data_IF_601808840069
#
_entry.id   IF_601808840069
#
_cell.length_a   1.000
_cell.length_b   1.000
_cell.length_c   1.000
_cell.angle_alpha   90.00
_cell.angle_beta   90.00
_cell.angle_gamma   90.00
#
_symmetry.space_group_name_H-M   'P 1'
#
loop_
_entity.id
_entity.type
_entity.pdbx_description
1 polymer ?
#
# COMPACT_ATOMS: atom_id res chain seq x y z
N UNK A 1 5.23 5.86 -25.76
CA UNK A 1 5.76 7.53 -25.07
C UNK A 1 6.89 6.96 -24.45
N UNK A 2 8.23 7.46 -24.42
CA UNK A 2 9.07 7.24 -23.50
C UNK A 2 9.17 8.07 -22.63
N UNK A 3 9.10 7.42 -21.34
CA UNK A 3 9.12 7.90 -19.89
C UNK A 3 10.57 8.38 -19.64
N UNK A 4 10.88 9.41 -19.33
CA UNK A 4 11.94 10.57 -18.34
C UNK A 4 12.25 9.92 -17.26
N UNK A 5 13.03 8.69 -17.34
CA UNK A 5 13.20 7.81 -15.80
C UNK A 5 14.15 8.92 -15.31
N UNK A 6 15.06 9.64 -15.74
CA UNK A 6 15.76 10.76 -15.09
C UNK A 6 15.32 11.39 -14.41
N UNK A 7 13.99 12.02 -14.57
CA UNK A 7 12.49 12.68 -13.59
C UNK A 7 12.24 11.69 -12.93
N UNK A 8 11.75 10.34 -13.19
CA UNK A 8 10.87 9.75 -12.32
C UNK A 8 12.28 8.93 -11.23
N UNK A 9 13.26 8.91 -11.47
CA UNK A 9 14.25 8.02 -10.41
C UNK A 9 14.38 10.03 -9.54
N UNK A 10 15.16 10.86 -10.12
CA UNK A 10 14.38 11.96 -9.52
C UNK A 10 13.30 12.04 -8.40
N UNK A 11 12.34 12.42 -8.54
CA UNK A 11 10.94 12.17 -7.84
C UNK A 11 10.71 11.11 -6.79
N UNK A 12 11.25 9.60 -7.34
CA UNK A 12 11.19 9.07 -6.67
C UNK A 12 12.42 8.54 -5.35
N UNK A 13 13.29 9.24 -5.56
CA UNK A 13 14.65 9.67 -4.57
C UNK A 13 13.74 10.30 -3.56
N UNK A 14 13.08 11.75 -4.08
CA UNK A 14 12.57 12.69 -3.31
C UNK A 14 11.86 12.03 -1.98
N UNK A 15 11.19 11.09 -2.58
CA UNK A 15 10.03 10.61 -1.81
C UNK A 15 10.35 9.82 -0.74
N UNK A 16 11.74 8.67 -0.99
CA UNK A 16 11.98 7.87 -0.03
C UNK A 16 13.29 8.51 1.03
N UNK A 17 13.74 9.59 0.65
CA UNK A 17 14.88 9.80 1.15
C UNK A 17 14.84 11.29 1.66
N UNK A 18 15.44 11.45 2.62
CA UNK A 18 15.50 12.62 3.80
C UNK A 18 16.62 13.83 2.92
N UNK A 19 16.14 14.80 3.00
CA UNK A 19 17.10 15.91 1.80
C UNK A 19 18.80 15.53 2.27
N UNK A 20 18.82 15.72 3.75
CA UNK A 20 20.04 15.35 4.42
C UNK A 20 21.30 14.22 3.70
N UNK A 21 19.98 13.07 3.51
CA UNK A 21 20.57 11.59 2.84
C UNK A 21 20.75 11.85 0.99
N UNK A 22 20.35 12.47 0.95
CA UNK A 22 19.99 12.52 -0.99
C UNK A 22 21.37 12.78 -1.14
N UNK A 23 22.04 13.79 -1.09
CA UNK A 23 23.39 14.43 -1.14
C UNK A 23 24.17 12.96 -1.18
N UNK A 24 24.17 12.34 0.18
CA UNK A 24 25.41 11.89 0.18
C UNK A 24 25.03 10.15 -0.53
N UNK A 25 23.67 9.78 -1.08
CA UNK A 25 23.55 8.74 -1.44
C UNK A 25 23.51 8.69 -3.24
N UNK A 26 22.92 10.02 -3.46
CA UNK A 26 23.17 10.63 -5.16
C UNK A 26 24.66 10.42 -5.50
N UNK A 27 25.76 10.86 -4.32
CA UNK A 27 27.23 10.53 -4.25
C UNK A 27 27.52 9.17 -4.21
N UNK A 28 27.07 8.08 -3.75
CA UNK A 28 27.93 6.57 -3.35
C UNK A 28 27.85 5.64 -4.10
N UNK A 29 26.13 6.01 -4.65
CA UNK A 29 25.43 4.72 -5.16
C UNK A 29 24.97 4.52 -6.39
N UNK A 30 24.98 5.81 -7.03
CA UNK A 30 24.65 6.21 -8.66
C UNK A 30 25.44 6.35 -9.41
N UNK A 31 26.48 7.51 -9.10
CA UNK A 31 27.62 7.95 -9.60
C UNK A 31 28.53 7.15 -10.49
N UNK A 32 28.63 5.90 -10.00
CA UNK A 32 29.38 5.14 -9.97
C UNK A 32 29.25 3.92 -11.23
N UNK A 33 27.50 4.11 -11.07
CA UNK A 33 27.68 2.58 -12.15
C UNK A 33 26.64 3.74 -13.17
N UNK A 34 27.36 2.70 -14.42
CA UNK A 34 26.44 2.80 -15.73
C UNK A 34 24.96 3.11 -16.58
N UNK A 35 24.85 2.00 -15.16
CA UNK A 35 23.44 1.55 -15.65
C UNK A 35 22.30 2.61 -15.78
N UNK A 36 21.70 2.09 -16.95
CA UNK A 36 20.51 2.75 -17.62
C UNK A 36 19.49 3.19 -16.23
N UNK A 37 18.29 4.46 -16.42
CA UNK A 37 18.34 5.44 -15.36
C UNK A 37 16.64 4.33 -15.39
N UNK A 38 16.17 3.62 -16.26
CA UNK A 38 15.01 2.85 -16.11
C UNK A 38 15.60 1.35 -15.26
N UNK A 39 16.11 0.92 -15.15
CA UNK A 39 17.28 -0.29 -14.66
C UNK A 39 16.97 0.31 -13.06
N UNK A 40 17.62 1.78 -13.02
CA UNK A 40 18.22 2.19 -11.38
C UNK A 40 16.71 2.96 -10.58
N UNK A 41 15.70 3.10 -11.26
CA UNK A 41 14.07 3.08 -11.20
C UNK A 41 13.60 1.80 -11.03
N UNK A 42 13.45 0.98 -11.77
CA UNK A 42 12.72 -0.14 -11.56
C UNK A 42 13.63 -1.13 -9.95
N UNK A 43 14.71 -1.21 -10.00
CA UNK A 43 15.14 -1.91 -8.69
C UNK A 43 15.05 -0.65 -7.34
N UNK A 44 15.04 0.93 -7.80
CA UNK A 44 15.20 1.47 -6.13
C UNK A 44 13.18 1.46 -6.22
N UNK A 45 12.52 1.35 -6.94
CA UNK A 45 11.17 1.58 -6.78
C UNK A 45 10.61 0.00 -5.60
N UNK A 46 11.73 -1.02 -6.27
CA UNK A 46 11.20 -2.93 -4.90
C UNK A 46 11.92 -2.28 -3.87
N UNK A 47 12.64 -1.47 -3.71
CA UNK A 47 13.44 -1.21 -1.78
C UNK A 47 12.65 -0.92 -0.89
N UNK A 48 12.70 -1.39 0.44
CA UNK A 48 12.15 -0.96 1.49
C UNK A 48 12.56 0.22 1.66
N UNK A 49 11.81 1.30 2.25
CA UNK A 49 12.37 2.65 3.02
C UNK A 49 12.92 2.26 4.21
N UNK A 50 14.07 2.81 4.77
CA UNK A 50 14.52 2.23 5.72
C UNK A 50 13.51 2.65 7.48
N UNK A 51 13.65 1.29 8.04
CA UNK A 51 12.43 1.32 9.41
C UNK A 51 12.78 2.49 10.15
N UNK A 52 14.01 3.16 10.49
CA UNK A 52 13.50 4.32 11.26
C UNK A 52 12.42 5.39 11.36
N UNK A 53 12.21 5.64 9.62
CA UNK A 53 11.48 6.86 9.43
C UNK A 53 10.24 6.04 9.57
N UNK A 54 9.75 5.12 9.62
CA UNK A 54 8.31 3.91 9.81
C UNK A 54 8.23 4.11 11.56
N UNK A 55 8.94 4.13 12.05
CA UNK A 55 8.99 4.41 13.90
C UNK A 55 9.36 6.15 14.02
N UNK A 56 9.74 7.04 13.06
CA UNK A 56 9.28 8.09 13.34
C UNK A 56 7.29 8.62 13.16
N UNK A 57 7.15 7.75 12.00
CA UNK A 57 5.85 8.04 11.62
C UNK A 57 5.18 7.72 12.68
N UNK A 58 5.42 6.48 13.09
CA UNK A 58 4.30 5.71 14.22
C UNK A 58 4.48 6.82 15.35
N UNK A 59 5.56 7.57 15.84
CA UNK A 59 5.57 8.39 17.03
C UNK A 59 4.59 9.96 16.46
N UNK A 60 4.71 9.95 15.62
CA UNK A 60 4.14 11.22 14.96
C UNK A 60 2.11 10.84 15.05
N UNK A 61 2.18 9.68 14.90
CA UNK A 61 0.44 9.02 14.97
C UNK A 61 0.28 9.15 16.36
N UNK A 62 1.12 8.10 17.21
CA UNK A 62 0.99 8.31 18.91
C UNK A 62 0.49 9.67 19.45
N UNK A 63 0.85 10.70 19.11
CA UNK A 63 0.73 11.70 19.49
C UNK A 63 -0.45 12.38 19.50
N UNK A 64 -1.02 11.78 17.95
CA UNK A 64 -2.52 12.18 17.89
C UNK A 64 -3.49 11.42 18.40
N UNK A 65 -3.12 9.52 18.54
CA UNK A 65 -3.97 9.22 19.34
C UNK A 65 -3.99 9.54 20.48
N UNK A 66 -3.54 9.96 21.20
CA UNK A 66 -3.06 10.20 22.53
C UNK A 66 -4.00 11.30 23.26
N UNK A 67 -3.98 12.64 21.66
CA UNK A 67 -5.21 13.52 21.78
C UNK A 67 -6.90 13.08 21.65
N UNK A 68 -6.59 12.42 20.90
CA UNK A 68 -7.95 11.50 20.35
C UNK A 68 -8.67 10.55 21.95
N UNK A 69 -7.38 10.07 22.01
CA UNK A 69 -7.89 9.15 23.64
C UNK A 69 -8.43 10.39 24.47
N UNK A 70 -7.85 11.35 24.86
CA UNK A 70 -8.09 12.12 26.25
C UNK A 70 -9.95 12.32 25.87
N UNK A 71 -10.03 13.21 24.50
CA UNK A 71 -11.33 13.25 24.51
C UNK A 71 -12.19 12.08 24.28
N UNK A 72 -11.63 11.11 23.58
CA UNK A 72 -12.78 9.70 24.19
C UNK A 72 -12.93 9.69 25.33
N UNK A 73 -12.26 9.45 26.41
CA UNK A 73 -12.50 9.70 27.57
C UNK A 73 -13.58 10.79 28.37
N UNK A 74 -13.15 11.91 27.65
CA UNK A 74 -14.06 12.73 28.51
C UNK A 74 -15.53 12.55 28.10
N UNK A 75 -15.73 12.09 26.75
CA UNK A 75 -17.49 11.73 26.55
C UNK A 75 -17.61 10.50 26.83
N UNK A 76 -17.08 9.41 27.44
CA UNK A 76 -17.54 8.20 27.84
C UNK A 76 -17.25 7.31 26.70
N UNK A 77 -16.97 7.39 25.90
CA UNK A 77 -16.79 7.01 24.46
C UNK A 77 -15.35 5.79 24.39
N UNK A 78 -15.61 4.79 24.52
CA UNK A 78 -14.98 3.61 24.66
C UNK A 78 -14.24 3.19 23.17
N UNK A 79 -12.90 3.05 22.81
CA UNK A 79 -12.35 2.99 21.58
C UNK A 79 -10.80 2.43 21.63
N UNK A 80 -10.72 1.07 20.65
CA UNK A 80 -9.53 0.86 20.24
C UNK A 80 -8.41 1.23 19.59
N UNK A 81 -7.76 1.93 19.81
CA UNK A 81 -6.51 2.20 18.53
C UNK A 81 -5.77 0.96 17.99
N UNK A 82 -5.84 0.76 16.20
CA UNK A 82 -4.79 -0.32 16.03
C UNK A 82 -4.26 0.66 14.51
N UNK A 83 -3.40 -0.31 14.16
CA UNK A 83 -2.74 0.23 13.00
C UNK A 83 -2.97 -0.49 11.60
N UNK A 84 -3.06 -0.11 10.56
CA UNK A 84 -3.30 -0.84 9.00
C UNK A 84 -2.58 -0.37 8.16
N UNK A 85 -2.29 -0.70 6.62
CA UNK A 85 -1.85 0.15 5.50
C UNK A 85 -0.73 -0.59 4.75
N UNK A 86 0.58 0.44 4.23
CA UNK A 86 1.17 -0.50 3.94
C UNK A 86 2.32 -0.47 4.58
N UNK A 87 2.53 0.33 5.98
CA UNK A 87 3.57 0.40 6.60
C UNK A 87 3.41 -0.36 7.29
N UNK A 88 2.75 -1.25 7.69
CA UNK A 88 3.03 -2.31 8.42
C UNK A 88 2.81 -4.26 7.53
N UNK A 89 3.72 -3.61 6.85
CA UNK A 89 3.82 -4.28 5.77
C UNK A 89 5.13 -4.23 4.74
N UNK A 90 5.74 -3.14 5.41
CA UNK A 90 7.00 -2.35 5.04
C UNK A 90 6.54 -1.93 3.16
N UNK A 91 5.70 -2.20 2.83
CA UNK A 91 5.30 -1.55 1.47
C UNK A 91 4.76 -0.39 1.15
N UNK A 92 4.66 0.88 1.74
CA UNK A 92 4.88 2.20 1.67
C UNK A 92 6.56 2.90 0.69
N UNK A 93 5.94 3.73 0.12
CA UNK A 93 6.41 4.25 -0.85
C UNK A 93 6.95 5.45 -0.69
N UNK A 94 6.30 6.31 0.15
CA UNK A 94 7.04 7.55 0.77
C UNK A 94 7.23 7.70 2.19
N UNK A 95 8.46 8.40 2.69
CA UNK A 95 9.03 8.64 3.54
C UNK A 95 8.20 8.65 5.10
N UNK A 96 7.26 9.15 4.94
CA UNK A 96 6.21 9.20 6.34
C UNK A 96 5.00 9.64 6.11
N UNK A 97 4.83 8.19 5.59
CA UNK A 97 3.23 7.78 4.58
C UNK A 97 2.98 6.41 4.89
N UNK A 98 1.64 5.75 4.72
CA UNK A 98 1.27 4.77 4.38
C UNK A 98 0.96 4.27 5.88
N UNK A 99 0.74 5.06 7.11
CA UNK A 99 0.16 5.04 8.16
C UNK A 99 -1.34 4.82 8.37
N UNK A 100 -2.32 3.92 8.32
CA UNK A 100 -4.01 4.30 8.67
C UNK A 100 -4.21 4.09 10.42
N UNK A 101 -4.47 5.02 10.92
CA UNK A 101 -4.67 4.80 12.10
C UNK A 101 -6.46 4.22 12.08
N UNK A 102 -6.58 2.92 12.69
CA UNK A 102 -8.07 2.60 12.85
C UNK A 102 -8.56 3.08 14.63
N UNK A 103 -9.77 3.95 14.50
CA UNK A 103 -10.25 4.06 15.72
C UNK A 103 -11.47 3.02 15.52
N UNK A 104 -11.77 2.03 16.60
CA UNK A 104 -12.58 1.27 16.83
C UNK A 104 -13.69 1.10 17.94
N UNK A 105 -14.44 1.22 17.74
CA UNK A 105 -15.29 0.94 19.39
C UNK A 105 -16.32 -0.48 18.63
N UNK A 106 -17.13 -0.91 19.94
CA UNK A 106 -17.38 -2.39 20.21
C UNK A 106 -18.27 -2.37 19.04
N UNK A 107 -18.96 -4.08 19.01
CA UNK A 107 -20.05 -4.20 17.98
C UNK A 107 -20.98 -3.84 18.24
N UNK A 108 -21.65 -2.98 16.93
CA UNK A 108 -23.24 -2.37 17.09
C UNK A 108 -23.87 -3.21 15.76
N UNK A 109 -25.07 -4.01 16.88
CA UNK A 109 -25.65 -4.83 15.82
C UNK A 109 -26.44 -3.95 14.43
N UNK A 110 -26.87 -3.17 15.04
CA UNK A 110 -28.32 -2.76 14.16
C UNK A 110 -27.66 -1.65 13.12
N UNK A 111 -26.80 -0.50 13.95
CA UNK A 111 -26.42 0.80 12.69
C UNK A 111 -25.27 1.03 13.17
N UNK A 112 -24.02 0.16 12.78
CA UNK A 112 -22.89 0.68 12.86
C UNK A 112 -22.36 2.13 12.76
N UNK A 113 -22.80 2.58 11.48
CA UNK A 113 -22.34 4.46 11.35
C UNK A 113 -23.09 5.40 12.08
N UNK A 114 -23.88 5.31 13.35
CA UNK A 114 -24.04 6.11 14.00
C UNK A 114 -22.93 6.15 15.18
N UNK A 115 -22.21 5.40 15.07
CA UNK A 115 -20.85 5.15 15.93
C UNK A 115 -19.66 5.24 14.97
N UNK A 116 -19.77 5.02 13.96
CA UNK A 116 -18.39 5.85 12.79
C UNK A 116 -18.71 7.51 13.12
N UNK A 117 -19.58 7.77 12.69
CA UNK A 117 -20.27 9.32 12.37
C UNK A 117 -19.49 9.96 13.90
N UNK A 118 -20.40 9.14 15.03
CA UNK A 118 -20.01 9.90 16.51
C UNK A 118 -18.09 9.78 16.12
N UNK A 119 -17.80 9.05 16.01
CA UNK A 119 -15.66 9.34 16.24
C UNK A 119 -15.61 9.69 14.87
N UNK A 120 -16.13 10.16 14.07
CA UNK A 120 -15.41 10.82 13.09
C UNK A 120 -15.86 12.28 12.86
N UNK A 121 -16.74 13.22 14.01
CA UNK A 121 -17.12 14.15 14.58
C UNK A 121 -16.39 14.38 15.20
N UNK A 122 -15.67 13.63 16.29
CA UNK A 122 -14.74 13.93 17.54
C UNK A 122 -13.83 14.02 16.83
N UNK A 123 -13.17 13.13 15.85
CA UNK A 123 -11.68 13.41 15.13
C UNK A 123 -11.49 14.53 14.57
N UNK A 124 -12.58 14.83 13.82
CA UNK A 124 -13.15 16.43 13.09
C UNK A 124 -12.33 17.59 14.39
N UNK A 125 -13.35 17.15 15.06
CA UNK A 125 -13.07 18.65 16.11
C UNK A 125 -11.93 18.60 17.15
N UNK A 126 -11.36 17.72 16.96
CA UNK A 126 -10.07 18.00 17.51
C UNK A 126 -8.82 18.07 16.87
N UNK A 127 -9.11 17.96 15.92
CA UNK A 127 -8.20 17.73 14.33
C UNK A 127 -8.27 19.17 13.31
N UNK A 128 -9.64 20.11 13.72
CA UNK A 128 -9.40 21.44 12.82
C UNK A 128 -9.37 22.72 13.92
N UNK A 129 -8.85 22.27 15.39
CA UNK A 129 -8.41 23.38 16.19
C UNK A 129 -7.23 23.02 16.17
N UNK A 130 -6.11 21.97 15.82
CA UNK A 130 -4.81 21.85 15.88
C UNK A 130 -4.08 22.37 14.73
N UNK A 131 -3.37 23.65 14.79
CA UNK A 131 -2.15 24.35 14.14
C UNK A 131 -1.00 23.19 13.58
N UNK A 132 -1.04 21.98 14.19
CA UNK A 132 0.28 21.38 13.45
C UNK A 132 -0.12 20.89 12.55
N UNK A 133 -2.16 20.70 11.99
CA UNK A 133 -1.82 20.22 10.71
C UNK A 133 -2.28 20.90 9.82
N UNK A 134 -1.94 21.32 8.41
CA UNK A 134 -1.60 22.22 7.70
C UNK A 134 -3.36 21.72 6.76
N UNK A 135 -3.73 20.54 6.73
CA UNK A 135 -4.51 20.34 5.36
C UNK A 135 -5.33 19.05 5.99
N UNK A 136 -6.49 18.95 6.21
CA UNK A 136 -7.47 17.52 6.77
C UNK A 136 -8.47 17.59 5.26
N UNK A 137 -8.27 16.82 4.46
CA UNK A 137 -8.92 16.02 3.25
C UNK A 137 -10.17 15.13 4.26
N UNK A 138 -11.09 15.69 4.48
CA UNK A 138 -12.52 14.64 4.54
C UNK A 138 -13.08 13.81 3.20
N UNK A 139 -12.98 14.68 1.82
CA UNK A 139 -13.39 13.82 0.53
C UNK A 139 -13.75 12.74 0.17
N UNK A 140 -12.44 12.01 0.95
CA UNK A 140 -12.47 10.40 0.88
C UNK A 140 -13.44 9.47 1.36
N UNK A 141 -14.37 10.30 1.91
CA UNK A 141 -15.69 8.92 2.03
C UNK A 141 -15.61 8.72 3.68
N UNK A 142 -14.51 8.21 4.23
CA UNK A 142 -14.13 7.47 5.78
C UNK A 142 -12.93 7.35 6.02
N UNK A 143 -11.79 8.30 5.44
CA UNK A 143 -10.45 8.55 5.85
C UNK A 143 -9.84 10.35 5.91
N UNK A 144 -9.88 10.36 6.89
CA UNK A 144 -9.21 11.94 7.32
C UNK A 144 -7.64 11.79 6.67
N UNK A 145 -7.57 12.49 6.22
CA UNK A 145 -5.76 12.99 5.61
C UNK A 145 -5.60 13.66 6.04
N UNK A 146 -4.26 13.91 7.12
CA UNK A 146 -3.72 14.79 7.14
C UNK A 146 -2.20 15.01 6.91
N UNK A 147 -1.56 16.15 7.03
CA UNK A 147 -0.43 16.84 6.31
C UNK A 147 0.15 17.44 7.46
N UNK A 148 0.94 16.59 8.26
CA UNK A 148 1.95 17.75 9.15
C UNK A 148 3.16 18.45 8.18
N UNK A 149 2.97 19.96 8.98
CA UNK A 149 3.96 20.75 8.14
C UNK A 149 5.51 20.42 8.38
N UNK A 150 6.38 19.37 8.96
CA UNK A 150 7.35 19.23 9.37
C UNK A 150 7.52 17.83 9.84
N UNK A 151 8.36 17.07 10.02
CA UNK A 151 8.25 16.65 8.02
C UNK A 151 6.30 16.47 7.75
N UNK A 152 6.40 16.49 6.58
CA UNK A 152 5.00 16.39 5.93
C UNK A 152 4.88 14.66 6.13
N UNK A 153 4.22 14.53 6.86
CA UNK A 153 3.54 13.23 7.04
C UNK A 153 2.16 12.73 7.02
N UNK A 154 1.99 11.68 5.71
CA UNK A 154 0.31 11.57 5.60
C UNK A 154 0.07 10.82 6.30
N UNK A 155 -0.98 10.97 7.03
CA UNK A 155 -1.75 9.61 8.34
C UNK A 155 -2.84 9.22 7.66
N UNK A 156 -3.72 8.37 7.37
CA UNK A 156 -4.76 8.34 7.45
C UNK A 156 -5.86 8.16 8.90
N UNK A 157 -6.81 8.15 9.32
CA UNK A 157 -7.44 8.03 10.40
C UNK A 157 -8.85 7.45 9.59
N UNK A 158 -9.52 6.45 10.22
CA UNK A 158 -10.50 5.12 9.95
C UNK A 158 -11.29 5.27 10.44
N UNK A 159 -12.25 5.79 11.12
CA UNK A 159 -13.35 5.49 11.99
C UNK A 159 -14.17 4.32 11.24
N UNK A 160 -14.05 2.95 12.55
CA UNK A 160 -15.00 1.53 12.15
C UNK A 160 -15.19 0.92 13.55
N UNK A 161 -15.84 0.04 13.17
CA UNK A 161 -16.71 -1.03 14.61
C UNK A 161 -15.85 -2.25 14.14
N UNK A 162 -15.04 -3.05 15.37
CA UNK A 162 -15.06 -4.45 15.18
C UNK A 162 -16.16 -5.25 15.01
N UNK A 163 -15.75 -6.72 14.19
CA UNK A 163 -16.88 -7.48 13.83
C UNK A 163 -16.59 -8.81 14.63
N UNK A 164 -16.96 -9.33 15.35
CA UNK A 164 -16.77 -10.09 16.18
C UNK A 164 -17.53 -11.30 15.24
N UNK A 165 -16.50 -12.26 14.22
CA UNK A 165 -16.73 -13.42 13.72
C UNK A 165 -16.89 -14.24 14.18
N UNK A 166 -16.84 -15.82 13.59
CA UNK A 166 -17.04 -17.02 14.21
C UNK A 166 -15.59 -17.63 14.63
N UNK A 167 -14.54 -17.21 13.67
CA UNK A 167 -13.18 -17.78 14.02
C UNK A 167 -12.74 -16.65 14.92
N UNK A 168 -13.03 -15.34 15.28
CA UNK A 168 -12.57 -14.99 16.50
C UNK A 168 -13.01 -15.25 18.27
N UNK A 169 -14.72 -15.43 17.52
CA UNK A 169 -15.35 -16.50 18.66
C UNK A 169 -14.80 -17.57 18.97
N UNK A 170 -14.06 -18.78 18.44
CA UNK A 170 -13.56 -19.21 18.67
C UNK A 170 -12.22 -19.42 19.42
N UNK A 171 -11.38 -18.64 18.45
CA UNK A 171 -9.82 -18.64 18.63
C UNK A 171 -9.70 -17.62 20.11
N UNK A 172 -10.63 -16.40 19.87
CA UNK A 172 -10.21 -15.44 20.98
C UNK A 172 -8.70 -14.76 20.11
N UNK A 173 -8.19 -14.80 19.39
CA UNK A 173 -7.05 -14.19 18.67
C UNK A 173 -7.12 -12.99 18.04
N UNK A 174 -7.56 -12.16 18.21
CA UNK A 174 -7.72 -10.50 17.27
C UNK A 174 -6.89 -10.63 15.94
N UNK A 175 -5.99 -10.95 15.70
CA UNK A 175 -5.96 -11.47 13.88
C UNK A 175 -7.01 -11.93 13.05
N UNK A 176 -8.20 -13.11 14.05
CA UNK A 176 -9.14 -13.27 13.11
C UNK A 176 -10.03 -12.73 13.28
N UNK A 177 -10.06 -11.07 14.46
CA UNK A 177 -11.07 -10.42 14.62
C UNK A 177 -11.37 -9.56 13.01
N UNK A 178 -12.49 -9.06 12.49
CA UNK A 178 -12.73 -8.13 11.44
C UNK A 178 -13.11 -6.87 12.20
N UNK A 179 -13.35 -6.09 10.60
CA UNK A 179 -13.78 -4.60 10.98
C UNK A 179 -14.72 -4.45 9.97
N UNK A 180 -15.63 -3.55 10.47
CA UNK A 180 -16.66 -3.06 9.65
C UNK A 180 -16.54 -1.60 9.61
N UNK A 181 -16.41 -1.28 7.97
CA UNK A 181 -16.08 0.33 7.34
C UNK A 181 -17.59 0.43 7.27
N UNK A 182 -17.82 1.79 7.38
CA UNK A 182 -19.29 2.09 6.80
C UNK A 182 -18.86 3.44 5.69
N UNK A 183 -19.25 3.52 4.48
CA UNK A 183 -19.27 4.83 3.56
C UNK A 183 -20.63 5.34 3.58
N UNK A 184 -20.12 6.72 4.38
CA UNK A 184 -21.42 7.64 4.34
C UNK A 184 -22.09 7.85 3.21
N UNK A 185 -20.87 8.65 2.00
CA UNK A 185 -21.98 9.22 0.76
C UNK A 185 -22.74 7.69 -0.10
N UNK A 186 -22.03 6.49 -0.34
CA UNK A 186 -22.47 5.55 -1.06
C UNK A 186 -23.73 4.81 -0.18
N UNK A 187 -23.67 5.06 1.52
CA UNK A 187 -24.32 4.21 2.19
C UNK A 187 -24.12 3.14 2.06
N UNK A 188 -22.65 2.24 1.70
CA UNK A 188 -22.37 0.97 1.89
C UNK A 188 -21.78 0.27 2.95
N UNK A 189 -21.58 -0.71 3.31
CA UNK A 189 -20.82 -1.29 4.64
C UNK A 189 -19.42 -2.37 3.49
N UNK A 190 -18.69 -2.44 4.26
CA UNK A 190 -17.02 -3.32 4.21
C UNK A 190 -17.01 -3.76 4.64
N UNK A 191 -16.72 -5.24 4.97
CA UNK A 191 -16.37 -6.03 6.25
C UNK A 191 -14.96 -6.57 5.88
N UNK A 192 -14.29 -6.69 6.79
CA UNK A 192 -13.07 -7.24 6.13
C UNK A 192 -11.96 -7.62 7.52
N UNK A 193 -10.71 -8.39 6.85
CA UNK A 193 -9.89 -8.98 8.18
C UNK A 193 -8.75 -8.47 7.87
N UNK A 194 -8.23 -6.94 8.44
CA UNK A 194 -7.09 -6.30 7.98
C UNK A 194 -5.92 -6.85 8.47
N UNK A 195 -6.27 -7.53 10.16
CA UNK A 195 -5.13 -8.36 10.80
C UNK A 195 -4.50 -9.13 10.17
N UNK A 196 -5.62 -9.83 9.51
CA UNK A 196 -5.19 -11.04 9.20
C UNK A 196 -4.48 -10.86 7.39
N UNK A 197 -4.84 -10.09 6.74
CA UNK A 197 -4.26 -9.91 5.51
C UNK A 197 -2.61 -9.52 6.06
N UNK A 198 -2.68 -8.30 6.55
CA UNK A 198 -1.50 -8.02 6.82
C UNK A 198 -0.03 -9.51 7.13
N UNK A 199 -0.93 -9.82 8.07
CA UNK A 199 -0.01 -11.05 8.64
C UNK A 199 0.58 -12.17 7.56
N UNK A 200 -0.68 -12.54 6.83
CA UNK A 200 -0.26 -13.42 5.71
C UNK A 200 0.17 -12.92 5.00
N UNK A 201 -0.06 -11.44 4.29
CA UNK A 201 1.13 -11.05 3.64
C UNK A 201 2.40 -10.82 3.53
N UNK A 202 2.83 -10.53 5.35
CA UNK A 202 4.35 -10.57 5.70
C UNK A 202 4.69 -12.22 5.77
N UNK A 203 3.85 -13.29 6.26
CA UNK A 203 4.50 -14.56 6.35
C UNK A 203 4.66 -15.39 4.89
N UNK A 204 3.68 -14.58 3.86
CA UNK A 204 4.36 -15.03 2.35
C UNK A 204 5.75 -14.69 2.33
N UNK A 205 5.49 -13.12 1.95
CA UNK A 205 6.87 -12.56 2.00
C UNK A 205 8.24 -13.38 2.09
N UNK A 206 8.35 -13.46 3.80
CA UNK A 206 9.20 -14.83 4.40
C UNK A 206 9.35 -15.49 3.79
N UNK A 207 8.64 -16.10 3.19
CA UNK A 207 8.85 -17.50 2.20
C UNK A 207 9.27 -17.48 0.87
N UNK A 208 8.93 -16.13 0.35
CA UNK A 208 9.68 -15.67 -0.91
C UNK A 208 10.79 -15.05 -1.03
N UNK A 209 11.46 -14.65 0.48
CA UNK A 209 12.66 -14.05 -0.07
C UNK A 209 12.74 -12.30 0.18
N UNK A 210 11.32 -12.06 0.58
CA UNK A 210 10.81 -10.58 0.24
C UNK A 210 10.31 -10.01 -1.20
N UNK A 211 10.19 -11.08 -2.25
CA UNK A 211 9.86 -10.51 -3.41
C UNK A 211 8.01 -10.61 -3.47
N UNK A 212 7.60 -10.77 -2.69
CA UNK A 212 6.37 -10.23 -2.66
C UNK A 212 5.66 -8.85 -2.12
N UNK A 213 6.46 -8.50 -1.26
CA UNK A 213 6.98 -6.92 -0.64
C UNK A 213 7.35 -6.21 -1.87
N UNK A 214 8.36 -6.50 -2.49
CA UNK A 214 9.14 -6.14 -3.09
C UNK A 214 8.33 -5.49 -4.56
N UNK A 215 7.73 -6.50 -5.02
CA UNK A 215 6.24 -6.00 -6.43
C UNK A 215 5.41 -5.31 -5.79
N UNK A 216 5.14 -5.43 -4.79
CA UNK A 216 3.82 -4.57 -4.00
C UNK A 216 4.38 -3.18 -4.06
N UNK A 217 5.63 -2.91 -3.48
CA UNK A 217 6.45 -1.41 -3.85
C UNK A 217 6.58 -0.75 -5.24
N UNK A 218 7.33 -1.72 -6.29
CA UNK A 218 7.00 -1.30 -7.24
C UNK A 218 5.76 -0.96 -8.23
N UNK A 219 4.84 -2.01 -7.87
CA UNK A 219 3.60 -1.79 -8.60
C UNK A 219 2.84 0.10 -7.44
N UNK A 220 3.06 0.05 -6.27
CA UNK A 220 2.28 1.16 -6.06
C UNK A 220 3.51 2.51 -6.36
N UNK A 221 4.88 2.59 -6.95
CA UNK A 221 5.41 3.16 -7.19
C UNK A 221 5.13 3.77 -9.12
N UNK A 222 4.77 2.63 -9.62
CA UNK A 222 4.34 2.69 -11.18
C UNK A 222 2.85 3.61 -11.07
N UNK A 223 2.10 2.96 -9.71
CA UNK A 223 0.65 3.71 -9.99
C UNK A 223 0.48 5.10 -9.75
N UNK A 224 1.83 5.26 -8.68
CA UNK A 224 2.17 6.80 -8.45
C UNK A 224 2.47 7.65 -9.41
N UNK A 225 3.59 7.53 -10.27
CA UNK A 225 4.26 8.20 -11.27
C UNK A 225 3.32 8.15 -12.67
N UNK A 226 2.33 7.24 -12.34
CA UNK A 226 1.72 7.68 -13.39
C UNK A 226 1.02 8.40 -13.81
N UNK A 227 0.83 9.33 -15.26
CA UNK A 227 0.28 10.32 -15.68
C UNK A 227 -1.41 10.23 -15.81
N UNK A 228 -1.87 8.67 -15.95
CA UNK A 228 -3.37 8.50 -15.77
C UNK A 228 -3.66 8.23 -14.06
N UNK A 229 -4.82 8.58 -13.45
CA UNK A 229 -5.36 8.60 -12.09
C UNK A 229 -5.39 7.11 -12.55
N UNK A 230 -4.86 5.94 -11.60
CA UNK A 230 -5.41 4.82 -11.24
C UNK A 230 -5.76 4.69 -9.95
N UNK A 231 -7.15 4.28 -9.66
CA UNK A 231 -7.92 4.22 -8.56
C UNK A 231 -8.04 2.54 -8.00
N UNK A 232 -6.80 2.39 -7.87
CA UNK A 232 -6.60 1.19 -6.77
C UNK A 232 -5.57 1.39 -5.54
N UNK A 233 -6.42 0.55 -4.60
CA UNK A 233 -5.98 0.85 -3.04
C UNK A 233 -5.04 -0.12 -3.01
N UNK A 234 -3.74 0.22 -1.89
CA UNK A 234 -2.88 -0.74 -1.60
C UNK A 234 -3.05 -2.28 -1.27
N UNK A 235 -4.30 -2.25 -0.59
CA UNK A 235 -5.37 -3.60 -0.22
C UNK A 235 -5.71 -4.44 -2.17
N UNK A 236 -5.50 -3.82 -2.82
CA UNK A 236 -6.36 -4.31 -3.84
C UNK A 236 -5.12 -4.61 -4.82
N UNK A 237 -4.08 -4.20 -4.87
CA UNK A 237 -2.42 -4.35 -5.72
C UNK A 237 -2.04 -5.76 -4.42
N UNK A 238 -1.77 -5.72 -3.58
CA UNK A 238 -1.49 -6.70 -2.64
C UNK A 238 -2.16 -7.49 -2.37
N UNK A 239 -3.63 -8.07 -2.58
CA UNK A 239 -4.38 -8.84 -2.42
C UNK A 239 -3.94 -10.07 -4.14
N UNK A 240 -3.66 -9.08 -5.45
CA UNK A 240 -3.41 -9.40 -6.69
C UNK A 240 -2.62 -10.49 -6.42
N UNK A 241 -1.02 -9.81 -5.87
CA UNK A 241 0.11 -10.21 -6.42
C UNK A 241 -0.23 -11.48 -5.10
N UNK A 242 -0.39 -11.01 -4.18
CA UNK A 242 -0.20 -12.26 -2.81
C UNK A 242 -1.14 -13.42 -3.54
N UNK A 243 -2.27 -13.17 -4.99
CA UNK A 243 -2.12 -14.58 -5.85
C UNK A 243 -1.67 -15.28 -6.37
N UNK A 244 -0.03 -15.05 -6.85
CA UNK A 244 0.28 -15.50 -7.14
C UNK A 244 1.46 -16.32 -6.58
N UNK A 245 1.88 -17.52 -6.88
CA UNK A 245 2.74 -18.82 -6.17
C UNK A 245 3.38 -18.66 -5.67
N UNK A 246 3.41 -18.70 -4.42
CA UNK A 246 5.11 -18.59 -3.67
C UNK A 246 6.78 -19.14 -4.51
N UNK A 247 6.14 -20.45 -5.43
CA UNK A 247 7.80 -20.48 -6.33
C UNK A 247 7.70 -19.59 -7.08
N UNK A 248 7.15 -19.05 -7.62
CA UNK A 248 7.41 -17.70 -8.90
C UNK A 248 7.93 -16.33 -7.92
N UNK A 249 7.16 -15.98 -6.73
CA UNK A 249 7.42 -15.17 -6.30
C UNK A 249 9.10 -14.70 -5.45
N UNK A 250 9.56 -16.05 -5.54
CA UNK A 250 10.86 -16.29 -4.80
C UNK A 250 12.37 -15.04 -5.20
N UNK A 251 13.05 -14.50 -4.26
CA UNK A 251 13.46 -13.33 -5.40
C UNK A 251 15.00 -14.02 -5.15
N UNK A 252 15.72 -13.43 -5.79
CA UNK A 252 17.06 -13.82 -6.04
C UNK A 252 17.56 -11.87 -6.55
N UNK A 253 18.29 -11.69 -5.56
CA UNK A 253 19.36 -10.24 -6.03
C UNK A 253 20.04 -10.21 -7.23
N UNK A 254 20.83 -11.81 -8.17
CA UNK A 254 21.37 -11.83 -9.31
C UNK A 254 20.00 -11.65 -10.19
N UNK A 255 18.27 -11.79 -9.98
CA UNK A 255 17.10 -12.17 -10.93
C UNK A 255 16.47 -10.97 -10.71
N UNK A 256 16.42 -10.01 -9.90
CA UNK A 256 15.49 -9.16 -9.30
C UNK A 256 14.14 -8.80 -10.35
N UNK A 257 14.90 -8.83 -11.91
CA UNK A 257 13.83 -8.08 -13.12
C UNK A 257 13.10 -9.33 -12.96
N UNK A 258 13.23 -10.51 -12.72
CA UNK A 258 12.37 -12.05 -13.49
C UNK A 258 11.06 -11.99 -12.99
N UNK A 259 10.92 -11.25 -11.94
CA UNK A 259 10.03 -10.83 -11.21
C UNK A 259 8.42 -10.07 -11.64
N UNK A 260 9.41 -9.47 -12.71
CA UNK A 260 8.72 -8.30 -13.93
C UNK A 260 7.60 -9.06 -14.68
N UNK A 261 8.39 -10.17 -15.12
CA UNK A 261 7.40 -11.34 -16.18
C UNK A 261 6.69 -11.84 -15.75
N UNK A 262 6.55 -12.57 -14.10
CA UNK A 262 5.57 -12.75 -13.36
C UNK A 262 4.60 -12.56 -12.94
N UNK A 263 4.98 -10.55 -12.79
CA UNK A 263 3.63 -9.71 -12.82
C UNK A 263 2.98 -9.18 -13.60
N UNK A 264 3.62 -9.36 -14.65
CA UNK A 264 2.83 -9.09 -15.83
C UNK A 264 1.72 -9.86 -16.81
N UNK A 265 2.41 -11.31 -16.24
CA UNK A 265 1.71 -12.64 -16.53
C UNK A 265 0.20 -12.67 -15.43
N UNK A 266 0.32 -12.40 -14.44
CA UNK A 266 -0.32 -12.62 -12.89
C UNK A 266 -1.70 -11.04 -13.64
N UNK A 267 -1.27 -9.98 -13.77
CA UNK A 267 -2.22 -8.46 -14.07
C UNK A 267 -2.93 -9.01 -15.43
N UNK A 268 -2.15 -9.91 -16.61
CA UNK A 268 -2.83 -10.06 -17.80
C UNK A 268 -3.42 -11.19 -17.33
N UNK A 269 -3.68 -12.02 -16.55
CA UNK A 269 -4.83 -13.39 -16.19
C UNK A 269 -5.51 -12.08 -15.34
N UNK A 270 -5.39 -11.40 -14.56
CA UNK A 270 -6.53 -10.89 -14.08
C UNK A 270 -7.63 -9.74 -15.10
N UNK A 271 -6.58 -9.75 -16.28
CA UNK A 271 -7.98 -8.37 -16.61
C UNK A 271 -8.25 -9.73 -17.95
N UNK A 272 -7.68 -10.79 -18.48
CA UNK A 272 -8.39 -11.06 -19.64
C UNK A 272 -9.09 -12.88 -19.26
N UNK A 273 -8.88 -13.21 -17.97
CA UNK A 273 -9.50 -14.16 -17.24
C UNK A 273 -10.66 -13.74 -16.25
N UNK A 274 -12.25 -13.70 -16.62
CA UNK A 274 -12.91 -13.53 -16.42
C UNK A 274 -13.31 -14.12 -14.70
N UNK A 275 -13.49 -15.74 -15.42
CA UNK A 275 -13.69 -16.47 -14.14
C UNK A 275 -12.27 -16.72 -13.20
N UNK A 276 -11.15 -16.08 -13.34
CA UNK A 276 -9.90 -16.43 -12.30
C UNK A 276 -10.30 -15.08 -11.50
N UNK A 277 -10.71 -13.84 -12.20
CA UNK A 277 -10.92 -12.93 -11.59
C UNK A 277 -11.81 -12.70 -10.51
N UNK A 278 -13.20 -13.06 -10.94
CA UNK A 278 -14.08 -13.09 -10.11
C UNK A 278 -13.89 -14.08 -9.17
N UNK A 279 -12.88 -15.08 -9.10
CA UNK A 279 -12.90 -15.78 -7.22
C UNK A 279 -11.74 -15.41 -6.83
N UNK A 280 -10.83 -13.99 -7.07
CA UNK A 280 -9.24 -13.65 -6.16
C UNK A 280 -10.30 -13.15 -5.27
N UNK A 281 -9.19 -13.90 -4.08
CA UNK A 281 -9.45 -13.86 -2.52
C UNK A 281 -8.46 -12.70 -2.39
N UNK A 282 -8.86 -11.85 -1.20
CA UNK A 282 -8.28 -11.45 -0.22
C UNK A 282 -7.23 -12.44 0.09
N UNK A 283 -5.90 -11.45 0.92
CA UNK A 283 -4.67 -12.48 1.51
C UNK A 283 -5.51 -13.41 2.98
N UNK A 284 -6.50 -12.93 3.33
CA UNK A 284 -7.21 -13.43 4.51
C UNK A 284 -7.77 -14.69 3.58
N UNK A 285 -8.44 -14.63 2.38
CA UNK A 285 -9.18 -15.55 1.54
C UNK A 285 -10.76 -15.62 1.99
N UNK A 286 -11.15 -14.46 2.97
CA UNK A 286 -12.54 -14.14 3.31
C UNK A 286 -13.20 -13.58 2.38
N UNK A 287 -12.38 -12.57 1.23
CA UNK A 287 -13.37 -11.29 0.89
C UNK A 287 -13.22 -11.53 -1.08
N UNK A 288 -13.73 -11.29 -1.51
CA UNK A 288 -13.76 -11.63 -2.73
C UNK A 288 -12.78 -9.72 -3.53
N UNK A 289 -11.98 -9.98 -4.05
CA UNK A 289 -11.07 -8.25 -4.15
C UNK A 289 -12.02 -7.46 -5.61
N UNK A 290 -12.55 -8.26 -6.40
CA UNK A 290 -13.37 -7.29 -7.21
C UNK A 290 -14.64 -7.49 -7.05
N UNK A 291 -15.50 -8.71 -6.70
CA UNK A 291 -16.77 -8.73 -6.60
C UNK A 291 -17.22 -7.95 -7.25
N UNK A 292 -18.41 -7.26 -6.78
CA UNK A 292 -19.40 -5.97 -7.63
C UNK A 292 -18.62 -5.05 -8.44
N UNK A 293 -17.10 -4.86 -7.79
CA UNK A 293 -16.69 -3.82 -8.49
C UNK A 293 -15.82 -4.31 -9.84
N UNK A 294 -16.90 -4.37 -10.73
CA UNK A 294 -16.13 -4.46 -11.93
C UNK A 294 -15.12 -3.40 -12.97
N UNK A 295 -15.17 -1.97 -12.02
CA UNK A 295 -13.99 -0.60 -13.02
C UNK A 295 -13.27 -0.97 -12.60
N UNK A 296 -12.57 -2.06 -11.52
CA UNK A 296 -11.51 -2.52 -11.08
C UNK A 296 -10.35 -2.80 -12.15
N UNK A 297 -11.29 -3.95 -12.73
CA UNK A 297 -11.06 -4.60 -13.68
C UNK A 297 -9.63 -3.34 -15.62
N UNK A 298 -10.17 -2.31 -15.42
CA UNK A 298 -9.84 -1.13 -16.00
C UNK A 298 -8.62 -0.41 -15.05
N UNK A 299 -8.76 -0.22 -14.40
CA UNK A 299 -7.72 0.28 -13.20
C UNK A 299 -6.19 -0.78 -13.34
N UNK A 300 -6.81 -2.17 -13.26
CA UNK A 300 -5.72 -3.14 -13.21
C UNK A 300 -5.32 -2.95 -15.36
N UNK A 301 -5.62 -2.76 -15.89
CA UNK A 301 -5.43 -2.36 -17.31
C UNK A 301 -4.67 -1.16 -17.42
N UNK A 302 -4.93 -0.26 -16.85
CA UNK A 302 -3.60 1.02 -16.90
C UNK A 302 -2.58 0.74 -15.99
N UNK A 303 -2.45 -0.10 -14.70
CA UNK A 303 -1.44 -1.07 -13.75
C UNK A 303 -0.87 -1.10 -14.72
N UNK A 304 -1.24 -2.55 -15.49
CA UNK A 304 -0.44 -3.48 -16.27
C UNK A 304 0.12 -2.73 -17.17
N UNK A 305 -0.56 -1.37 -17.78
CA UNK A 305 -0.12 -1.06 -19.13
C UNK A 305 1.11 0.06 -18.62
N UNK A 306 1.29 0.90 -17.30
CA UNK A 306 2.37 1.31 -16.89
C UNK A 306 3.54 0.00 -16.42
N UNK A 307 3.21 -1.34 -16.24
CA UNK A 307 4.11 -2.67 -16.07
C UNK A 307 4.98 -2.25 -17.75
N UNK A 308 3.90 -2.61 -18.70
CA UNK A 308 4.72 -3.06 -19.33
C UNK A 308 5.43 -2.21 -20.55
N UNK A 309 5.18 -1.03 -20.20
CA UNK A 309 5.88 -0.12 -20.53
C UNK A 309 7.84 0.03 -19.73
N UNK A 310 7.48 -0.14 -18.83
CA UNK A 310 8.72 -0.18 -17.62
C UNK A 310 9.26 -1.47 -18.58
N UNK A 311 8.94 -2.58 -18.86
CA UNK A 311 9.63 -3.53 -19.17
C UNK A 311 9.86 -3.40 -20.66
N UNK A 312 9.15 -2.44 -21.07
CA UNK A 312 9.69 -2.51 -22.51
C UNK A 312 10.99 -1.86 -22.81
N UNK A 313 11.15 -0.11 -22.43
CA UNK A 313 11.91 0.23 -21.90
C UNK A 313 13.46 0.14 -21.15
N UNK A 314 13.17 -0.79 -19.95
CA UNK A 314 14.08 -1.82 -19.76
C UNK A 314 14.94 -2.94 -20.59
N UNK A 315 14.22 -3.76 -21.73
CA UNK A 315 14.51 -4.36 -22.67
C UNK A 315 15.06 -3.29 -23.89
N UNK A 316 14.73 -2.03 -23.91
CA UNK A 316 15.50 -1.19 -24.90
C UNK A 316 16.68 -1.07 -24.49
N UNK A 317 17.04 -0.36 -23.33
CA UNK A 317 17.63 0.34 -22.57
C UNK A 317 19.10 -1.08 -22.86
N UNK A 318 18.41 -2.00 -22.08
CA UNK A 318 19.86 -3.47 -22.14
C UNK A 318 20.20 -3.57 -23.39
N UNK A 319 19.64 -3.32 -24.29
CA UNK A 319 20.27 -3.96 -25.73
C UNK A 319 20.92 -3.04 -26.17
N UNK A 320 20.99 -1.51 -25.76
CA UNK A 320 21.90 -0.60 -26.12
C UNK A 320 23.35 -0.66 -25.70
N UNK A 321 23.36 -1.75 -24.47
CA UNK A 321 24.65 -1.71 -23.73
C UNK A 321 25.29 -2.84 -24.05
N UNK A 322 24.84 -4.03 -24.73
CA UNK A 322 25.29 -4.75 -25.49
C UNK A 322 25.50 -6.05 -23.98
N UNK A 323 24.74 -6.02 -22.73
CA UNK A 323 24.79 -6.87 -22.00
C UNK A 323 24.31 -7.94 -21.78
N UNK A 324 24.57 -9.06 -22.69
CA UNK A 324 23.93 -10.37 -23.31
C UNK A 324 23.08 -10.93 -22.08
N UNK A 325 24.04 -11.00 -20.72
CA UNK A 325 23.77 -11.14 -19.61
C UNK A 325 22.39 -11.66 -18.63
N UNK A 326 21.44 -10.22 -18.91
CA UNK A 326 20.53 -9.71 -18.22
C UNK A 326 19.52 -10.53 -19.31
N UNK A 327 19.74 -10.70 -20.49
CA UNK A 327 18.83 -10.98 -21.60
C UNK A 327 18.06 -12.49 -21.54
N UNK A 328 19.15 -13.52 -20.99
CA UNK A 328 18.64 -14.45 -20.86
C UNK A 328 17.49 -14.91 -19.99
N UNK A 329 17.10 -14.28 -19.32
CA UNK A 329 16.60 -13.96 -17.91
C UNK A 329 14.97 -13.65 -18.01
N UNK A 330 15.13 -12.33 -18.88
CA UNK A 330 13.92 -12.10 -19.28
C UNK A 330 12.77 -12.67 -20.19
N UNK A 331 13.18 -13.43 -20.55
CA UNK A 331 12.63 -14.56 -21.73
C UNK A 331 11.98 -15.41 -20.94
N UNK A 332 10.20 -15.50 -21.06
CA UNK A 332 9.20 -16.32 -20.72
C UNK A 332 9.62 -17.82 -20.93
N UNK A 333 9.51 -18.47 -19.17
CA UNK A 333 9.00 -19.49 -19.10
C UNK A 333 7.64 -19.62 -18.96
#
# INVERSE_FOLDING_TARGET
>A
MNNDYSVLLENLMGRRYDEALRESILSDAFEECEYPDSLKYALEAMEEIDSSYAYKTFHITKRIQDKLDKVFNDINLKVDFRYQGPIQTETHIVLYGGVELIILTKPYDKKPWVKINQIAGEVMGVLTGDQNFKEIDYSSKLRIKLSTSKPKCEIKILPAVWLDNNEYLETKREIDRGICEYNMLKKTRRRYLPFLNIARINAKDNRCNGGLKRIIRLLLTLQRDSEEDIDLNWYEISSVIYAIPEKQLKFNNEYALSLLGVVSAQLNRVVTDKNYRERLLSPSEKELVFGSRHYLTDEVVKLKTELDHLIQDLNEDLRQDGDKTIYSEVKYQ
#
